data_IF_192208359168
#
_entry.id   IF_192208359168
#
_cell.length_a   1.000
_cell.length_b   1.000
_cell.length_c   1.000
_cell.angle_alpha   90.00
_cell.angle_beta   90.00
_cell.angle_gamma   90.00
#
_symmetry.space_group_name_H-M   'P 1'
#
loop_
_entity.id
_entity.type
_entity.pdbx_description
1 polymer ?
#
# COMPACT_ATOMS: atom_id res chain seq x y z
N UNK A 1 -83.93 -50.22 21.20
CA UNK A 1 -83.36 -49.58 20.33
C UNK A 1 -82.77 -48.12 20.52
N UNK A 2 -82.81 -47.97 21.96
CA UNK A 2 -81.97 -46.56 22.17
C UNK A 2 -80.85 -46.97 23.22
N UNK A 3 -80.50 -48.33 23.60
CA UNK A 3 -79.07 -48.52 24.30
C UNK A 3 -77.75 -48.78 23.25
N UNK A 4 -78.19 -49.27 21.94
CA UNK A 4 -77.37 -49.61 21.20
C UNK A 4 -76.32 -48.37 20.35
N UNK A 5 -77.38 -47.44 20.19
CA UNK A 5 -76.56 -46.28 19.94
C UNK A 5 -75.70 -45.53 20.81
N UNK A 6 -75.89 -45.82 22.28
CA UNK A 6 -75.33 -45.01 23.44
C UNK A 6 -73.96 -46.21 23.71
N UNK A 7 -73.92 -46.83 23.32
CA UNK A 7 -72.60 -47.96 23.17
C UNK A 7 -71.97 -47.86 22.03
N UNK A 8 -72.16 -47.25 20.81
CA UNK A 8 -71.72 -46.65 19.68
C UNK A 8 -70.50 -45.44 20.49
N UNK A 9 -71.47 -44.74 20.82
CA UNK A 9 -70.87 -43.68 20.80
C UNK A 9 -69.59 -43.21 22.39
N UNK A 10 -70.27 -44.59 22.83
CA UNK A 10 -68.79 -45.04 24.47
C UNK A 10 -67.47 -45.53 23.00
N UNK A 11 -68.02 -46.27 22.16
CA UNK A 11 -66.69 -46.69 21.23
C UNK A 11 -66.21 -45.75 20.69
N UNK A 12 -66.54 -44.56 20.22
CA UNK A 12 -65.95 -43.59 19.11
C UNK A 12 -65.30 -42.98 20.06
N UNK A 13 -65.89 -42.77 21.50
CA UNK A 13 -65.43 -41.81 22.35
C UNK A 13 -63.63 -42.75 22.99
N UNK A 14 -63.91 -44.06 22.89
CA UNK A 14 -62.98 -44.47 23.20
C UNK A 14 -61.59 -45.02 22.47
N UNK A 15 -62.32 -45.04 21.34
CA UNK A 15 -61.35 -44.65 19.93
C UNK A 15 -60.51 -43.44 19.92
N UNK A 16 -61.54 -41.80 20.03
CA UNK A 16 -60.94 -40.85 20.01
C UNK A 16 -59.97 -40.81 21.59
N UNK A 17 -60.38 -41.06 22.30
CA UNK A 17 -59.56 -40.77 23.77
C UNK A 17 -58.22 -41.59 23.50
N UNK A 18 -57.74 -42.59 23.05
CA UNK A 18 -56.97 -43.13 22.47
C UNK A 18 -56.02 -42.64 21.88
N UNK A 19 -56.86 -41.96 20.27
CA UNK A 19 -55.99 -41.48 19.37
C UNK A 19 -55.39 -39.90 19.81
N UNK A 20 -55.78 -38.96 20.95
CA UNK A 20 -55.65 -38.53 21.88
C UNK A 20 -54.46 -38.62 22.33
N UNK A 21 -54.27 -39.48 23.20
CA UNK A 21 -53.30 -39.97 24.22
C UNK A 21 -51.95 -40.44 23.39
N UNK A 22 -52.16 -40.41 21.97
CA UNK A 22 -51.38 -40.96 20.52
C UNK A 22 -51.02 -39.95 20.69
N UNK A 23 -51.54 -38.87 20.08
CA UNK A 23 -50.72 -37.25 20.08
C UNK A 23 -50.56 -36.91 21.22
N UNK A 24 -51.05 -36.85 21.94
CA UNK A 24 -50.02 -36.57 23.44
C UNK A 24 -48.79 -36.87 23.67
N UNK A 25 -48.52 -38.40 23.33
CA UNK A 25 -47.67 -38.55 23.74
C UNK A 25 -46.35 -38.65 22.63
N UNK A 26 -46.81 -38.24 21.06
CA UNK A 26 -45.67 -37.26 20.49
C UNK A 26 -45.39 -36.15 20.36
N UNK A 27 -46.62 -35.68 20.95
CA UNK A 27 -46.19 -34.17 21.22
C UNK A 27 -45.21 -33.92 22.82
N UNK A 28 -45.46 -34.65 23.66
CA UNK A 28 -44.08 -34.58 24.71
C UNK A 28 -42.85 -35.55 24.07
N UNK A 29 -43.22 -36.05 23.23
CA UNK A 29 -41.98 -36.64 22.78
C UNK A 29 -40.73 -35.59 22.05
N UNK A 30 -41.48 -34.25 20.99
CA UNK A 30 -41.37 -33.67 20.40
C UNK A 30 -41.00 -32.53 21.05
N UNK A 31 -41.44 -32.37 22.09
CA UNK A 31 -41.27 -31.55 23.28
C UNK A 31 -40.02 -31.75 24.03
N UNK A 32 -39.63 -33.00 24.11
CA UNK A 32 -38.46 -33.40 25.42
C UNK A 32 -37.16 -32.81 24.67
N UNK A 33 -36.38 -32.14 25.51
CA UNK A 33 -35.48 -31.74 25.04
C UNK A 33 -33.73 -32.75 24.41
N UNK A 34 -34.40 -33.88 24.98
CA UNK A 34 -33.33 -34.76 24.27
C UNK A 34 -33.85 -34.93 22.85
N UNK A 35 -35.16 -35.13 22.77
CA UNK A 35 -35.42 -35.44 21.15
C UNK A 35 -35.24 -33.87 20.24
N UNK A 36 -35.05 -32.39 20.69
CA UNK A 36 -34.94 -31.46 19.76
C UNK A 36 -33.69 -31.51 20.03
N UNK A 37 -32.71 -31.48 20.70
CA UNK A 37 -31.08 -31.49 20.81
C UNK A 37 -30.39 -33.01 19.78
N UNK A 38 -31.12 -34.41 19.47
CA UNK A 38 -30.67 -34.84 18.75
C UNK A 38 -31.14 -34.60 17.41
N UNK A 39 -32.34 -34.15 16.82
CA UNK A 39 -32.62 -33.20 16.04
C UNK A 39 -31.83 -31.95 15.61
N UNK A 40 -31.17 -31.27 16.36
CA UNK A 40 -30.32 -30.38 15.98
C UNK A 40 -29.07 -31.02 15.60
N UNK A 41 -28.25 -32.10 16.63
CA UNK A 41 -27.35 -32.44 16.38
C UNK A 41 -27.18 -33.00 15.04
N UNK A 42 -28.38 -33.98 14.34
CA UNK A 42 -28.75 -34.52 13.02
C UNK A 42 -28.63 -33.86 11.88
N UNK A 43 -29.03 -32.58 11.82
CA UNK A 43 -28.92 -31.27 11.17
C UNK A 43 -27.93 -31.03 11.12
N UNK A 44 -27.14 -30.44 11.94
CA UNK A 44 -25.46 -29.95 12.60
C UNK A 44 -24.30 -30.76 11.25
N UNK A 45 -24.68 -31.85 12.08
CA UNK A 45 -23.72 -33.35 11.42
C UNK A 45 -23.73 -33.71 9.48
N UNK A 46 -24.85 -32.95 9.60
CA UNK A 46 -25.39 -33.21 7.85
C UNK A 46 -25.13 -31.96 7.25
N UNK A 47 -25.20 -31.24 7.56
CA UNK A 47 -24.27 -29.27 7.11
C UNK A 47 -23.12 -29.60 7.25
N UNK A 48 -22.61 -30.00 8.53
CA UNK A 48 -20.80 -30.26 8.39
C UNK A 48 -19.93 -31.58 7.57
N UNK A 49 -20.72 -32.46 7.72
CA UNK A 49 -20.81 -33.40 6.45
C UNK A 49 -20.70 -32.77 5.04
N UNK A 50 -21.58 -31.82 4.55
CA UNK A 50 -21.86 -31.38 3.74
C UNK A 50 -20.58 -30.74 3.16
N UNK A 51 -20.30 -29.79 4.17
CA UNK A 51 -19.39 -28.35 4.22
C UNK A 51 -18.02 -29.14 3.98
N UNK A 52 -17.73 -30.55 4.86
CA UNK A 52 -16.52 -31.30 4.38
C UNK A 52 -16.56 -31.64 3.08
N UNK A 53 -17.37 -32.21 2.65
CA UNK A 53 -17.65 -32.37 0.88
C UNK A 53 -17.12 -31.75 0.14
N UNK A 54 -17.93 -30.46 0.01
CA UNK A 54 -17.41 -29.36 -0.60
C UNK A 54 -16.15 -28.84 -0.16
N UNK A 55 -15.56 -28.73 1.38
CA UNK A 55 -14.27 -28.45 0.89
C UNK A 55 -13.23 -29.28 0.32
N UNK A 56 -13.63 -31.04 0.74
CA UNK A 56 -12.30 -31.94 0.22
C UNK A 56 -12.53 -31.55 -1.36
N UNK A 57 -13.52 -31.09 -2.01
CA UNK A 57 -13.96 -31.13 -3.19
C UNK A 57 -12.86 -29.82 -4.04
N UNK A 58 -13.07 -29.00 -3.05
CA UNK A 58 -12.01 -28.09 -3.99
C UNK A 58 -10.95 -28.25 -3.30
N UNK A 59 -10.48 -28.93 -2.61
CA UNK A 59 -8.79 -28.55 -2.10
C UNK A 59 -8.39 -29.83 -3.58
N UNK A 60 -9.27 -30.86 -3.78
CA UNK A 60 -8.51 -31.23 -5.01
C UNK A 60 -8.83 -30.70 -6.66
N UNK A 61 -9.45 -30.14 -6.60
CA UNK A 61 -9.53 -29.50 -7.58
C UNK A 61 -8.31 -28.19 -7.40
N UNK A 62 -8.08 -27.86 -6.31
CA UNK A 62 -6.96 -26.67 -6.16
C UNK A 62 -5.70 -27.68 -6.45
N UNK A 63 -5.48 -29.22 -5.94
CA UNK A 63 -4.66 -29.90 -5.58
C UNK A 63 -3.99 -30.65 -7.31
N UNK A 64 -5.05 -30.85 -8.43
CA UNK A 64 -4.88 -30.64 -9.61
C UNK A 64 -4.01 -29.81 -10.27
N UNK A 65 -3.26 -30.26 -10.72
CA UNK A 65 -2.22 -28.74 -11.62
C UNK A 65 -2.78 -28.65 -12.90
N UNK A 66 -3.63 -29.59 -13.54
CA UNK A 66 -3.67 -28.76 -14.98
C UNK A 66 -5.24 -28.11 -14.49
N UNK A 67 -6.51 -28.37 -13.73
CA UNK A 67 -6.95 -27.09 -13.21
C UNK A 67 -6.39 -25.77 -13.02
N UNK A 68 -5.42 -25.80 -12.45
CA UNK A 68 -4.65 -24.33 -11.91
C UNK A 68 -4.28 -23.69 -12.96
N UNK A 69 -3.20 -24.56 -14.21
CA UNK A 69 -2.60 -24.36 -15.14
C UNK A 69 -3.83 -23.54 -16.04
N UNK A 70 -5.04 -24.17 -16.28
CA UNK A 70 -6.66 -23.89 -17.15
C UNK A 70 -6.65 -22.52 -16.75
N UNK A 71 -6.60 -22.41 -15.44
CA UNK A 71 -7.42 -21.55 -14.55
C UNK A 71 -6.06 -20.11 -15.10
N UNK A 72 -5.09 -20.56 -14.94
CA UNK A 72 -4.21 -19.34 -15.23
C UNK A 72 -4.09 -18.86 -16.41
N UNK A 73 -3.89 -19.67 -17.34
CA UNK A 73 -4.01 -19.93 -19.22
C UNK A 73 -5.64 -18.94 -19.30
N UNK A 74 -6.37 -19.10 -19.06
CA UNK A 74 -7.63 -18.26 -19.12
C UNK A 74 -7.85 -17.02 -18.48
N UNK A 75 -6.91 -16.81 -17.50
CA UNK A 75 -6.79 -15.27 -16.83
C UNK A 75 -5.67 -14.41 -18.15
N UNK A 76 -4.50 -15.26 -18.47
CA UNK A 76 -3.91 -15.15 -19.12
C UNK A 76 -4.26 -14.39 -20.76
N UNK A 77 -5.80 -15.35 -21.40
CA UNK A 77 -5.81 -15.03 -22.39
C UNK A 77 -7.31 -14.15 -22.54
N UNK A 78 -7.83 -14.16 -21.35
CA UNK A 78 -8.80 -12.71 -20.78
C UNK A 78 -8.03 -11.41 -21.18
N UNK A 79 -6.69 -11.58 -20.28
CA UNK A 79 -5.82 -10.49 -20.56
C UNK A 79 -5.38 -9.86 -21.43
N UNK A 80 -5.00 -10.83 -22.59
CA UNK A 80 -4.26 -10.39 -23.80
C UNK A 80 -5.35 -9.92 -24.51
N UNK A 81 -6.78 -10.62 -24.71
CA UNK A 81 -7.99 -10.09 -25.51
C UNK A 81 -8.27 -9.17 -25.38
N UNK A 82 -8.47 -8.59 -24.07
CA UNK A 82 -8.66 -7.21 -23.70
C UNK A 82 -7.70 -5.91 -24.12
N UNK A 83 -6.30 -6.61 -24.44
CA UNK A 83 -4.94 -5.83 -24.43
C UNK A 83 -5.45 -5.68 -25.64
N UNK A 84 -5.62 -6.49 -26.66
CA UNK A 84 -5.88 -6.19 -28.28
C UNK A 84 -7.00 -5.72 -28.61
N UNK A 85 -8.29 -5.90 -27.63
CA UNK A 85 -9.48 -4.95 -28.04
C UNK A 85 -8.96 -2.87 -27.67
N UNK A 86 -8.19 -3.07 -26.51
CA UNK A 86 -7.71 -1.33 -26.49
C UNK A 86 -7.27 -0.99 -27.78
N UNK A 87 -6.36 -2.49 -27.83
CA UNK A 87 -5.10 -1.49 -29.24
C UNK A 87 -5.69 -0.91 -30.16
N UNK A 88 -6.73 -2.13 -30.79
CA UNK A 88 -7.86 -1.97 -31.98
C UNK A 88 -8.57 -0.44 -31.95
N UNK A 89 -9.24 -0.54 -30.57
CA UNK A 89 -9.46 0.97 -30.34
C UNK A 89 -8.57 1.91 -30.83
N UNK A 90 -7.45 1.98 -30.02
CA UNK A 90 -6.58 3.04 -30.06
C UNK A 90 -6.47 3.10 -31.86
N UNK A 91 -5.64 2.28 -32.30
CA UNK A 91 -5.52 2.38 -34.26
C UNK A 91 -6.67 3.00 -34.55
N UNK A 92 -7.96 2.08 -34.41
CA UNK A 92 -9.65 3.10 -34.63
C UNK A 92 -9.34 4.64 -34.77
N UNK A 93 -9.07 4.80 -33.73
CA UNK A 93 -8.85 6.39 -33.13
C UNK A 93 -7.64 6.99 -33.72
N UNK A 94 -6.45 6.39 -33.81
CA UNK A 94 -5.41 7.10 -34.13
C UNK A 94 -5.49 6.88 -35.79
N UNK A 95 -6.24 6.70 -36.40
CA UNK A 95 -6.72 6.22 -38.02
C UNK A 95 -7.66 7.18 -38.33
N UNK A 96 -8.34 7.67 -37.34
CA UNK A 96 -9.23 9.10 -37.62
C UNK A 96 -8.72 10.43 -38.36
N UNK A 97 -9.32 10.37 -39.13
CA UNK A 97 -8.51 11.83 -39.69
C UNK A 97 -9.56 13.06 -38.80
N UNK A 98 -10.39 12.91 -38.00
CA UNK A 98 -10.29 13.95 -36.58
C UNK A 98 -9.66 13.97 -35.72
N UNK A 99 -9.29 13.04 -35.56
CA UNK A 99 -7.83 12.76 -34.49
C UNK A 99 -6.65 12.82 -34.86
N UNK A 100 -6.04 12.79 -35.90
CA UNK A 100 -5.02 13.02 -36.89
C UNK A 100 -5.18 14.70 -36.88
N UNK A 101 -6.36 15.65 -37.33
CA UNK A 101 -6.23 16.94 -36.81
C UNK A 101 -6.88 17.37 -35.90
N UNK A 102 -7.16 17.11 -34.71
CA UNK A 102 -7.08 17.68 -33.56
C UNK A 102 -5.76 17.57 -32.56
N UNK A 103 -4.93 16.42 -33.05
CA UNK A 103 -3.56 16.02 -32.75
C UNK A 103 -2.27 16.83 -33.39
N UNK A 104 -2.87 17.47 -34.39
CA UNK A 104 -1.93 18.66 -35.07
C UNK A 104 -2.25 19.87 -34.98
N UNK A 105 -3.30 20.56 -34.56
CA UNK A 105 -4.14 21.31 -33.99
C UNK A 105 -3.45 21.79 -32.45
N UNK A 106 -3.37 20.61 -31.55
CA UNK A 106 -2.84 20.95 -30.30
C UNK A 106 -1.29 20.96 -30.83
N UNK A 107 -0.49 20.35 -31.11
CA UNK A 107 0.66 20.55 -31.37
C UNK A 107 1.26 22.07 -32.05
N UNK A 108 0.32 22.27 -32.87
CA UNK A 108 0.13 23.94 -33.47
C UNK A 108 0.42 24.82 -32.37
N UNK A 109 -0.80 24.26 -31.10
CA UNK A 109 -0.85 25.79 -30.19
C UNK A 109 -0.02 25.48 -29.35
N UNK A 110 0.92 24.51 -29.86
CA UNK A 110 2.00 24.27 -28.32
C UNK A 110 3.27 24.85 -28.89
N UNK A 111 3.61 25.11 -30.28
CA UNK A 111 4.29 25.75 -30.91
C UNK A 111 3.97 27.18 -30.94
N UNK A 112 2.70 27.51 -31.11
CA UNK A 112 2.53 28.67 -31.32
C UNK A 112 2.67 29.68 -30.06
N UNK A 113 2.44 28.92 -28.31
CA UNK A 113 2.61 29.23 -27.25
C UNK A 113 3.84 29.33 -27.01
N UNK A 114 5.10 28.22 -27.65
CA UNK A 114 5.81 28.30 -26.88
C UNK A 114 7.07 29.41 -27.93
N UNK A 115 6.42 30.01 -29.52
CA UNK A 115 7.19 31.32 -29.86
C UNK A 115 6.93 32.39 -29.54
N UNK A 116 5.48 32.28 -28.65
CA UNK A 116 4.89 33.84 -28.10
C UNK A 116 6.27 33.92 -26.96
N UNK A 117 6.33 32.38 -25.99
CA UNK A 117 6.88 32.51 -25.08
C UNK A 117 8.63 33.23 -25.40
N UNK A 118 9.03 32.64 -26.13
CA UNK A 118 10.33 32.89 -26.90
C UNK A 118 10.61 34.44 -27.32
N UNK A 119 9.64 34.97 -27.93
CA UNK A 119 9.57 36.32 -28.39
C UNK A 119 9.10 37.15 -27.17
N UNK A 120 8.30 36.81 -26.13
CA UNK A 120 8.09 37.69 -24.75
C UNK A 120 9.42 37.45 -24.36
N UNK A 121 9.73 36.38 -23.83
CA UNK A 121 11.54 36.63 -23.36
C UNK A 121 12.39 37.21 -24.10
N UNK A 122 12.15 37.72 -25.30
CA UNK A 122 13.97 37.87 -26.12
C UNK A 122 13.42 39.85 -25.70
N UNK A 123 11.64 39.80 -26.03
CA UNK A 123 11.80 41.62 -25.23
C UNK A 123 11.67 41.75 -23.95
N UNK A 124 11.70 40.87 -23.18
CA UNK A 124 11.47 40.61 -21.30
C UNK A 124 13.48 40.93 -21.67
N UNK A 125 14.28 40.17 -22.00
CA UNK A 125 15.98 40.41 -22.32
C UNK A 125 16.35 41.72 -22.73
N UNK A 126 15.71 42.88 -23.48
CA UNK A 126 15.77 44.04 -23.65
C UNK A 126 15.37 44.90 -22.52
N UNK A 127 15.06 44.76 -21.71
CA UNK A 127 14.11 46.01 -20.83
C UNK A 127 14.71 45.68 -19.15
N UNK A 128 15.20 44.25 -18.60
CA UNK A 128 15.12 44.64 -17.19
C UNK A 128 16.24 43.15 -17.13
N UNK A 129 17.22 43.21 -16.59
CA UNK A 129 18.60 42.58 -15.74
C UNK A 129 18.08 42.96 -14.86
N UNK A 130 16.78 42.83 -13.86
CA UNK A 130 16.54 43.17 -12.65
C UNK A 130 16.11 41.59 -12.07
N UNK A 131 16.57 41.35 -10.72
CA UNK A 131 16.24 40.17 -10.06
C UNK A 131 15.06 39.73 -9.96
N UNK A 132 14.17 38.60 -10.59
CA UNK A 132 12.60 38.43 -10.59
C UNK A 132 12.55 37.88 -9.13
N UNK A 133 11.93 38.55 -8.39
CA UNK A 133 11.59 37.41 -6.94
C UNK A 133 10.88 36.47 -6.70
N UNK A 134 11.52 35.71 -6.03
CA UNK A 134 10.70 34.50 -5.42
C UNK A 134 9.42 34.26 -5.30
N UNK A 135 8.89 33.78 -6.28
CA UNK A 135 7.37 32.81 -5.68
C UNK A 135 7.16 32.35 -4.54
N UNK A 136 6.13 32.68 -3.65
CA UNK A 136 6.03 32.38 -2.45
C UNK A 136 4.83 31.40 -2.46
N UNK A 137 5.18 30.27 -2.02
CA UNK A 137 3.73 29.34 -2.52
C UNK A 137 2.81 29.55 -0.82
N UNK A 138 1.31 29.36 -1.53
CA UNK A 138 0.37 29.27 -0.66
C UNK A 138 0.40 28.08 -0.31
N UNK A 139 0.91 27.97 1.26
CA UNK A 139 -0.27 27.30 1.94
C UNK A 139 0.68 25.97 2.92
N UNK A 140 2.36 25.38 2.12
CA UNK A 140 2.94 24.88 3.16
C UNK A 140 4.23 25.23 2.92
N UNK A 141 4.93 25.30 4.51
CA UNK A 141 5.86 25.55 4.33
C UNK A 141 7.21 24.84 4.01
N UNK A 142 7.67 25.42 2.97
CA UNK A 142 8.81 24.85 1.99
C UNK A 142 8.97 25.49 0.74
N UNK A 143 10.10 25.15 -0.01
CA UNK A 143 10.47 24.85 -1.27
C UNK A 143 9.92 23.97 -1.83
N UNK A 144 9.61 24.13 -3.26
CA UNK A 144 9.26 23.19 -4.24
C UNK A 144 10.25 22.37 -4.47
N UNK A 145 10.45 21.03 -4.76
CA UNK A 145 11.67 19.68 -5.03
C UNK A 145 12.05 20.12 -6.48
N UNK A 146 13.12 20.31 -6.57
CA UNK A 146 13.81 20.00 -8.13
C UNK A 146 13.75 18.83 -8.69
N UNK A 147 14.01 18.85 -10.01
CA UNK A 147 14.02 17.20 -10.62
C UNK A 147 14.48 16.21 -10.42
N UNK A 148 15.99 17.00 -9.83
CA UNK A 148 17.42 16.29 -9.26
C UNK A 148 17.10 15.80 -7.94
N UNK A 149 16.80 16.64 -7.29
CA UNK A 149 16.09 16.13 -5.67
C UNK A 149 15.03 15.09 -5.97
N UNK A 150 14.09 15.16 -6.07
CA UNK A 150 12.85 14.06 -6.77
C UNK A 150 13.85 12.99 -7.07
N UNK A 151 14.25 13.31 -7.98
CA UNK A 151 15.27 11.60 -8.38
C UNK A 151 16.00 10.87 -7.66
N UNK A 152 16.68 11.83 -6.53
CA UNK A 152 17.51 11.46 -5.53
C UNK A 152 16.32 10.65 -4.18
N UNK A 153 14.92 11.49 -3.93
CA UNK A 153 14.37 11.10 -3.38
C UNK A 153 13.94 10.14 -3.02
N UNK A 154 13.34 9.65 -5.16
CA UNK A 154 13.33 8.42 -5.03
C UNK A 154 14.05 7.19 -4.90
N UNK A 155 15.04 7.34 -5.39
CA UNK A 155 16.68 6.56 -4.52
C UNK A 155 16.80 6.17 -3.31
N UNK A 156 16.97 7.58 -2.64
CA UNK A 156 16.69 7.02 -1.35
C UNK A 156 15.81 6.44 -0.88
N UNK A 157 14.36 6.74 -1.08
CA UNK A 157 13.28 5.79 -0.78
C UNK A 157 13.25 4.48 -0.82
N UNK A 158 13.53 4.26 -2.29
CA UNK A 158 13.74 2.66 -2.47
C UNK A 158 14.69 1.96 -1.81
N UNK A 159 15.66 2.44 -1.10
CA UNK A 159 16.79 1.35 -0.13
C UNK A 159 15.66 0.66 1.19
N UNK A 160 14.92 1.33 1.70
CA UNK A 160 14.01 0.92 3.17
C UNK A 160 14.72 2.09 4.11
N UNK A 161 14.27 1.43 5.21
CA UNK A 161 14.53 2.02 6.17
C UNK A 161 15.83 2.08 6.66
N UNK A 162 16.89 3.11 6.74
CA UNK A 162 18.59 3.04 7.00
C UNK A 162 18.78 2.73 8.30
N UNK A 163 17.78 3.01 9.48
CA UNK A 163 18.32 2.46 10.71
C UNK A 163 18.16 1.45 10.96
N UNK A 164 16.94 0.52 10.26
CA UNK A 164 16.48 -1.15 10.46
C UNK A 164 17.02 -1.90 9.64
N UNK A 165 18.61 -1.36 8.46
CA UNK A 165 19.11 -1.86 7.76
C UNK A 165 20.28 -2.23 8.69
N UNK A 166 21.06 -0.95 9.37
CA UNK A 166 22.06 -1.09 9.88
C UNK A 166 21.82 -1.66 11.41
N UNK A 167 20.67 -2.15 11.80
CA UNK A 167 20.61 -2.90 12.78
C UNK A 167 20.14 -4.80 12.47
N UNK A 168 20.19 -4.82 11.36
CA UNK A 168 19.65 -5.77 10.93
C UNK A 168 18.26 -6.45 10.84
N UNK A 169 17.08 -5.44 11.66
CA UNK A 169 15.87 -5.97 11.70
C UNK A 169 15.29 -6.06 10.42
N UNK A 170 15.62 -6.40 9.58
CA UNK A 170 14.74 -6.64 7.97
C UNK A 170 14.87 -8.72 8.08
N UNK A 171 14.96 -8.97 9.02
CA UNK A 171 14.78 -10.56 9.23
C UNK A 171 13.23 -10.79 8.87
N UNK A 172 13.26 -11.88 8.54
CA UNK A 172 11.72 -12.61 8.02
C UNK A 172 10.48 -12.45 8.99
N UNK A 173 10.54 -12.05 10.22
CA UNK A 173 9.95 -12.17 11.12
C UNK A 173 8.97 -10.53 11.29
N UNK A 174 9.99 -9.77 10.77
CA UNK A 174 9.45 -8.47 11.32
C UNK A 174 9.58 -7.79 9.71
N UNK A 175 10.17 -8.52 8.39
CA UNK A 175 9.67 -7.72 7.27
C UNK A 175 8.33 -7.73 6.94
N UNK A 176 7.81 -9.12 7.16
CA UNK A 176 6.20 -9.01 7.20
C UNK A 176 5.16 -8.38 7.66
N UNK A 177 5.76 -7.02 8.32
CA UNK A 177 4.97 -5.50 9.44
C UNK A 177 5.38 -4.61 7.97
N UNK A 178 4.25 -4.25 7.35
CA UNK A 178 4.10 -3.52 6.63
C UNK A 178 5.10 -1.95 6.12
N UNK A 179 4.74 -2.28 7.64
CA UNK A 179 5.53 -0.82 8.51
C UNK A 179 6.95 -0.54 8.27
N UNK A 180 7.56 -1.16 8.08
CA UNK A 180 9.10 -1.44 7.98
C UNK A 180 9.19 -1.72 6.50
N UNK A 181 8.33 -2.22 5.22
CA UNK A 181 8.64 -1.72 3.97
C UNK A 181 8.33 -0.62 3.55
N UNK A 182 7.83 0.16 3.78
CA UNK A 182 7.04 1.41 3.97
C UNK A 182 7.80 2.94 4.21
N UNK A 183 8.85 3.33 3.92
CA UNK A 183 9.60 4.58 4.72
C UNK A 183 8.87 5.85 4.10
N UNK A 184 8.93 6.78 5.32
CA UNK A 184 9.16 8.43 4.97
C UNK A 184 10.12 8.76 4.63
N UNK A 185 10.29 9.88 3.75
CA UNK A 185 11.44 10.47 3.55
C UNK A 185 11.11 11.81 5.04
N UNK A 186 12.20 11.40 5.55
CA UNK A 186 12.80 12.54 7.05
C UNK A 186 13.68 13.68 6.49
N UNK A 187 13.36 14.79 6.79
CA UNK A 187 14.52 16.01 6.22
C UNK A 187 15.24 16.12 7.31
N UNK A 188 16.35 16.35 6.48
CA UNK A 188 18.17 16.38 7.82
C UNK A 188 18.18 18.32 7.96
N UNK A 189 17.87 18.69 6.58
CA UNK A 189 18.25 19.81 6.63
C UNK A 189 17.22 21.40 6.51
N UNK A 190 15.83 20.87 6.87
CA UNK A 190 14.36 21.41 6.28
C UNK A 190 14.04 21.19 5.18
N UNK A 191 13.46 22.36 4.38
CA UNK A 191 12.54 22.07 3.53
C UNK A 191 12.86 23.53 2.43
N UNK A 192 13.70 23.92 2.64
CA UNK A 192 13.54 25.46 2.31
C UNK A 192 14.87 26.11 1.67
N UNK A 193 16.20 25.42 2.13
CA UNK A 193 17.46 25.31 2.00
C UNK A 193 17.73 24.85 0.81
N UNK A 194 18.84 25.01 -0.52
CA UNK A 194 19.25 24.35 -1.58
C UNK A 194 19.78 22.95 -1.13
N UNK A 195 19.37 22.34 -1.91
CA UNK A 195 19.50 20.63 -1.51
C UNK A 195 19.07 20.01 -0.08
N UNK A 196 17.62 21.05 -0.14
CA UNK A 196 17.31 20.49 1.68
C UNK A 196 16.33 19.21 1.03
N UNK A 197 15.67 18.67 0.18
CA UNK A 197 15.14 17.55 -0.40
C UNK A 197 16.03 16.78 -0.77
N UNK A 198 17.00 16.54 -1.14
CA UNK A 198 18.62 15.78 -1.42
C UNK A 198 19.08 14.90 0.04
N UNK A 199 18.73 16.20 1.36
CA UNK A 199 19.22 15.86 2.72
C UNK A 199 18.06 15.09 3.22
N UNK A 200 17.88 14.23 2.70
CA UNK A 200 16.50 13.35 3.47
C UNK A 200 17.28 12.16 3.78
N UNK A 201 16.44 11.15 4.97
CA UNK A 201 16.72 10.08 5.30
C UNK A 201 15.33 9.13 5.13
N UNK A 202 15.27 7.90 4.61
CA UNK A 202 14.45 6.99 4.54
C UNK A 202 13.96 6.15 6.18
N UNK A 203 12.94 6.64 6.90
CA UNK A 203 13.17 6.18 8.07
C UNK A 203 11.37 5.47 7.81
N UNK A 204 11.64 4.39 8.74
CA UNK A 204 10.12 3.54 9.32
C UNK A 204 9.22 4.27 9.73
N UNK A 205 8.05 3.93 9.68
CA UNK A 205 7.22 4.85 10.87
C UNK A 205 7.55 4.95 12.34
N UNK A 206 8.39 4.22 13.12
CA UNK A 206 9.07 3.62 14.02
C UNK A 206 10.05 4.64 14.16
N UNK A 207 10.83 4.58 13.43
CA UNK A 207 12.05 5.73 13.40
C UNK A 207 11.53 7.00 13.29
N UNK A 208 10.84 7.23 12.35
CA UNK A 208 10.23 8.77 12.17
C UNK A 208 9.38 9.57 13.34
N UNK A 209 7.83 8.98 13.39
CA UNK A 209 7.30 9.73 14.48
C UNK A 209 6.18 9.13 15.31
N UNK A 210 6.15 7.65 15.16
CA UNK A 210 5.38 6.64 15.87
C UNK A 210 5.97 5.74 16.62
N UNK A 211 5.57 5.95 18.18
CA UNK A 211 5.98 5.26 19.48
C UNK A 211 6.40 3.77 19.26
N UNK A 212 7.28 3.13 19.26
CA UNK A 212 7.45 1.48 18.85
C UNK A 212 6.11 1.08 20.07
N UNK A 213 5.38 0.10 19.32
CA UNK A 213 4.87 -1.33 20.28
C UNK A 213 4.90 -2.07 21.55
N UNK A 214 4.23 -2.07 21.91
CA UNK A 214 4.86 -3.13 23.73
C UNK A 214 5.76 -4.45 23.32
N UNK A 215 6.00 -5.15 22.38
CA UNK A 215 6.87 -5.93 21.61
C UNK A 215 7.84 -5.97 21.22
N UNK A 216 8.11 -4.35 20.49
CA UNK A 216 9.16 -3.90 20.11
C UNK A 216 11.10 -4.13 20.57
N UNK A 217 11.76 -4.28 19.35
CA UNK A 217 13.07 -4.44 20.46
C UNK A 217 13.49 -3.44 20.55
N UNK A 218 14.51 -3.47 22.18
CA UNK A 218 14.97 -2.51 22.66
C UNK A 218 15.83 -1.05 21.74
N UNK A 219 15.29 -0.48 22.03
CA UNK A 219 16.17 1.18 21.22
C UNK A 219 15.40 1.24 19.68
N UNK A 220 13.89 0.51 19.86
CA UNK A 220 13.22 0.98 18.71
C UNK A 220 12.53 2.20 19.06
N UNK A 221 12.92 3.38 18.70
CA UNK A 221 12.89 5.25 19.22
C UNK A 221 12.68 6.31 17.93
N UNK A 222 11.48 7.00 18.23
CA UNK A 222 11.50 7.89 16.89
C UNK A 222 12.44 8.67 16.61
N UNK A 223 12.55 9.73 15.82
CA UNK A 223 13.41 10.82 16.01
C UNK A 223 12.68 11.77 16.24
N UNK A 224 11.06 12.31 16.20
CA UNK A 224 10.37 13.49 16.31
C UNK A 224 9.89 13.53 17.80
N UNK A 225 9.19 11.98 18.03
CA UNK A 225 8.28 12.16 18.77
C UNK A 225 8.76 11.69 20.76
N UNK A 226 10.36 10.77 20.31
CA UNK A 226 11.55 10.56 21.08
C UNK A 226 12.30 11.38 21.70
N UNK A 227 14.00 11.16 22.50
CA UNK A 227 14.35 11.53 22.94
C UNK A 227 15.63 12.07 21.87
N UNK A 228 15.71 12.70 21.29
CA UNK A 228 16.97 13.03 19.81
C UNK A 228 18.09 12.81 20.10
N UNK A 229 18.48 12.58 21.47
CA UNK A 229 20.12 12.78 22.06
C UNK A 229 20.16 10.48 21.80
N UNK A 230 19.10 10.16 23.05
CA UNK A 230 19.35 8.81 22.91
C UNK A 230 19.52 7.85 21.43
N UNK A 231 18.26 8.88 20.10
CA UNK A 231 18.57 8.20 19.17
C UNK A 231 19.42 8.33 18.58
N UNK A 232 20.34 9.49 18.39
CA UNK A 232 21.74 9.76 17.95
C UNK A 232 22.80 8.49 18.92
N UNK A 233 22.58 8.44 20.13
CA UNK A 233 23.33 7.56 20.73
C UNK A 233 23.16 6.30 20.23
N UNK A 234 21.75 5.88 19.39
CA UNK A 234 21.65 4.08 19.02
C UNK A 234 21.94 4.19 17.78
N UNK A 235 22.05 5.06 16.83
CA UNK A 235 21.72 5.44 15.15
C UNK A 235 22.96 6.30 14.57
N UNK A 236 23.26 6.54 15.74
CA UNK A 236 24.65 7.72 15.39
C UNK A 236 23.33 9.44 14.72
N UNK A 237 24.30 10.00 13.88
CA UNK A 237 24.46 11.15 13.79
C UNK A 237 22.85 10.97 12.16
N UNK A 238 22.22 12.06 12.15
CA UNK A 238 21.29 12.53 10.78
C UNK A 238 22.16 12.43 9.79
N UNK A 239 24.01 13.18 9.95
CA UNK A 239 25.11 13.38 8.45
C UNK A 239 25.59 11.90 8.58
N UNK A 240 26.04 11.40 8.92
CA UNK A 240 26.27 10.11 9.42
C UNK A 240 25.39 9.22 8.50
N UNK A 241 24.37 9.12 8.99
CA UNK A 241 23.28 8.28 8.26
C UNK A 241 23.22 9.09 7.17
N UNK A 242 23.48 10.03 6.15
CA UNK A 242 22.29 10.70 5.48
C UNK A 242 24.30 10.34 4.39
N UNK A 243 25.39 10.20 4.90
CA UNK A 243 26.30 9.59 3.85
C UNK A 243 26.28 8.78 3.72
N UNK A 244 25.97 7.10 4.52
CA UNK A 244 26.18 6.27 4.40
C UNK A 244 24.53 5.37 3.32
N UNK A 245 23.71 6.65 3.43
CA UNK A 245 22.85 6.53 2.45
C UNK A 245 22.88 6.71 0.85
N UNK A 246 23.87 7.83 0.69
CA UNK A 246 24.72 8.02 -0.29
C UNK A 246 25.75 7.11 -0.86
N UNK A 247 26.60 6.67 -0.20
CA UNK A 247 27.55 5.51 -0.71
C UNK A 247 26.23 3.76 -0.73
N UNK A 248 25.30 4.27 -0.19
CA UNK A 248 24.19 3.10 -1.15
C UNK A 248 23.64 3.40 -2.21
N UNK A 249 23.54 4.24 -2.87
CA UNK A 249 22.81 4.66 -3.93
C UNK A 249 23.70 5.12 -5.08
N UNK A 250 25.08 4.99 -4.47
CA UNK A 250 26.05 4.98 -6.07
C UNK A 250 26.22 6.44 -6.70
N UNK A 251 25.77 7.58 -5.58
CA UNK A 251 25.23 8.86 -6.22
C UNK A 251 26.61 9.81 -5.57
N UNK A 252 26.52 10.60 -6.12
CA UNK A 252 27.80 11.56 -5.45
C UNK A 252 26.75 12.81 -4.93
N UNK A 253 27.29 13.62 -3.83
CA UNK A 253 26.69 14.37 -3.01
C UNK A 253 27.01 15.91 -3.46
N UNK A 254 26.06 16.12 -4.49
CA UNK A 254 26.15 17.47 -5.45
C UNK A 254 26.32 18.75 -4.27
N UNK A 255 26.17 18.51 -3.45
CA UNK A 255 26.30 20.04 -2.24
C UNK A 255 27.29 19.99 -1.69
N UNK A 256 28.25 18.65 -1.31
CA UNK A 256 29.43 18.73 -1.37
C UNK A 256 30.91 19.49 -2.21
N UNK A 257 30.66 19.76 -3.10
CA UNK A 257 31.18 20.12 -4.12
C UNK A 257 31.87 21.40 -4.19
N UNK A 258 31.56 22.44 -3.28
CA UNK A 258 31.56 23.91 -3.08
C UNK A 258 32.82 23.97 -2.34
N UNK A 259 33.08 22.53 -1.13
CA UNK A 259 33.96 22.93 0.29
C UNK A 259 35.93 22.14 -0.20
N UNK A 260 36.14 21.88 -1.42
CA UNK A 260 37.48 21.77 -1.82
C UNK A 260 38.28 22.30 -2.63
N UNK A 261 38.36 23.24 -2.79
CA UNK A 261 39.22 24.13 -3.19
C UNK A 261 40.09 25.38 -2.09
N UNK A 262 40.40 25.50 -1.48
CA UNK A 262 41.27 25.60 -0.34
C UNK A 262 42.54 25.26 0.58
N UNK A 263 43.50 24.77 -0.91
CA UNK A 263 44.53 24.23 -0.24
C UNK A 263 44.63 25.44 0.77
N UNK A 264 45.56 25.07 2.03
CA UNK A 264 45.73 26.18 2.80
C UNK A 264 47.27 26.84 2.25
N UNK A 265 46.96 28.24 1.89
CA UNK A 265 48.63 28.53 1.20
C UNK A 265 49.65 28.39 2.78
N UNK A 266 50.31 27.95 2.80
CA UNK A 266 51.87 27.54 3.30
C UNK A 266 52.41 28.95 3.81
N UNK A 267 52.37 29.87 4.58
CA UNK A 267 53.34 31.19 4.78
C UNK A 267 54.42 30.33 4.91
N UNK A 268 55.33 30.65 3.88
CA UNK A 268 56.93 30.54 4.54
C UNK A 268 57.50 29.21 4.04
N UNK A 269 58.86 29.22 3.91
CA UNK A 269 60.07 29.84 4.05
C UNK A 269 61.62 30.36 2.65
N UNK A 270 61.76 31.02 2.68
CA UNK A 270 62.70 31.70 1.45
C UNK A 270 63.77 31.47 2.54
N UNK A 271 64.92 30.06 2.38
CA UNK A 271 66.04 30.47 2.65
C UNK A 271 67.03 31.02 1.95
N UNK A 272 67.67 32.21 2.82
CA UNK A 272 68.94 32.14 2.00
C UNK A 272 69.99 31.42 2.91
#
# INVERSE_FOLDING_TARGET
MSQDKSDFEKKIAKVNAARQRQFDKQKEKRASAEFQKAQQEKQQAFQTKSQQRAFEKMKERLADPTYLEEKQQKQRDAQIKSFEKQRGRQQIKEASLEYKIKKTNQVKTLQDKARKKAIDQKSVISINLKKSKAVKSKGMKGRAPTTLEKKLGNKIGDIGCICCLNKKWYTSDMAEQESIKFVSLHHVDGRTKPWAHAKVLPLCAYHHDTPAPSHAPEGLTPIHRGNKREWIKLNGTEGELLKQVYEMIDEDRPWLGDEIVCEPKTKGIRLG
#
